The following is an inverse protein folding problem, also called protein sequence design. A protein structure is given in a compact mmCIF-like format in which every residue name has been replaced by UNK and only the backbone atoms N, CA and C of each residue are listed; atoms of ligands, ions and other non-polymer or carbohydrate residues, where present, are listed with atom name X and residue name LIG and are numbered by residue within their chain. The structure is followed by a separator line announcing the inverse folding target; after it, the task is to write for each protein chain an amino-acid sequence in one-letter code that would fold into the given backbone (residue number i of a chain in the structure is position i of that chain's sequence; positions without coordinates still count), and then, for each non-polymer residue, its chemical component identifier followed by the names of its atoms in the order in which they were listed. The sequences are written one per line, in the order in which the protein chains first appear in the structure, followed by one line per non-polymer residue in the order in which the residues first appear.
data_IF_413541634798
#
_entry.id   IF_413541634798
#
_cell.length_a   1.000
_cell.length_b   1.000
_cell.length_c   1.000
_cell.angle_alpha   90.00
_cell.angle_beta   90.00
_cell.angle_gamma   90.00
#
_symmetry.space_group_name_H-M   'P 1'
#
loop_
_entity.id
_entity.type
_entity.pdbx_description
1 polymer ?
#
# COMPACT_ATOMS: atom_id res chain seq x y z
N UNK A 1 -8.51 -13.53 8.17
CA UNK A 1 -6.95 -12.58 7.55
C UNK A 1 -6.56 -14.19 6.63
N UNK A 2 -6.10 -14.16 5.43
CA UNK A 2 -5.20 -15.07 4.81
C UNK A 2 -4.43 -15.64 5.96
N UNK A 3 -4.35 -17.31 5.96
CA UNK A 3 -3.49 -18.12 6.69
C UNK A 3 -2.15 -17.91 6.53
N UNK A 4 -1.88 -17.98 5.00
CA UNK A 4 -0.32 -17.81 4.37
C UNK A 4 0.12 -17.00 4.73
N UNK A 5 1.46 -16.23 5.69
CA UNK A 5 1.67 -15.52 5.71
C UNK A 5 2.19 -14.42 4.89
N UNK A 6 2.54 -14.59 3.79
CA UNK A 6 2.83 -14.17 2.67
C UNK A 6 1.82 -13.07 2.10
N UNK A 7 0.60 -13.76 1.72
CA UNK A 7 -0.91 -13.38 1.77
C UNK A 7 -1.34 -12.61 2.73
N UNK A 8 -1.24 -12.40 4.19
CA UNK A 8 -1.46 -12.10 5.24
C UNK A 8 -0.85 -10.65 5.48
N UNK A 9 0.75 -10.52 4.79
CA UNK A 9 1.52 -9.09 4.95
C UNK A 9 1.14 -8.62 3.44
N UNK A 10 0.73 -8.82 2.04
CA UNK A 10 0.05 -8.21 1.13
C UNK A 10 -1.00 -7.61 1.44
N UNK A 11 -1.94 -8.78 2.02
CA UNK A 11 -3.08 -7.90 2.50
C UNK A 11 -2.94 -6.66 3.77
N UNK A 12 -2.46 -6.56 4.30
CA UNK A 12 -1.73 -5.60 5.17
C UNK A 12 -1.36 -4.50 4.47
N UNK A 13 0.22 -4.73 3.97
CA UNK A 13 0.00 -3.74 2.78
C UNK A 13 -0.71 -2.85 1.67
N UNK A 14 -1.47 -3.57 1.08
CA UNK A 14 -2.29 -3.20 0.65
C UNK A 14 -3.55 -1.94 1.38
N UNK A 15 -3.86 -2.52 3.12
CA UNK A 15 -4.87 -2.12 3.33
C UNK A 15 -3.32 -0.18 4.16
N UNK A 16 -2.62 -0.63 4.40
CA UNK A 16 -1.78 0.64 4.50
C UNK A 16 -1.42 1.57 3.01
N UNK A 17 -1.47 1.06 2.56
CA UNK A 17 -1.34 2.01 0.95
C UNK A 17 -2.70 2.52 0.99
N UNK A 18 -4.18 2.00 0.94
CA UNK A 18 -5.26 2.67 0.70
C UNK A 18 -5.58 3.75 1.86
N UNK A 19 -5.00 3.24 3.48
CA UNK A 19 -5.20 4.02 4.43
C UNK A 19 -4.30 5.41 4.15
N UNK A 20 -2.89 5.30 3.75
CA UNK A 20 -2.11 6.54 3.23
C UNK A 20 -2.93 7.56 2.01
N UNK A 21 -3.49 6.98 0.81
CA UNK A 21 -4.30 8.16 0.12
C UNK A 21 -5.37 8.19 0.26
N UNK A 22 -5.78 7.76 1.56
CA UNK A 22 -7.17 8.88 2.14
C UNK A 22 -6.58 9.96 3.19
N UNK A 23 -5.28 9.56 4.10
CA UNK A 23 -4.59 10.15 4.45
C UNK A 23 -4.33 11.60 3.86
N UNK A 24 -3.60 11.40 2.55
CA UNK A 24 -3.17 12.43 1.43
C UNK A 24 -4.41 13.06 1.28
N UNK A 25 -5.43 12.78 0.82
CA UNK A 25 -6.74 13.55 0.55
C UNK A 25 -7.31 14.70 1.73
N UNK A 26 -7.57 14.04 2.74
CA UNK A 26 -7.82 14.77 4.23
C UNK A 26 -6.83 15.93 4.21
N UNK A 27 -5.55 15.35 4.12
CA UNK A 27 -4.74 16.39 4.24
C UNK A 27 -4.70 17.91 2.99
N UNK A 28 -4.93 17.21 1.61
CA UNK A 28 -5.09 18.04 0.65
C UNK A 28 -6.68 19.17 1.07
N UNK A 29 -8.02 18.75 1.37
CA UNK A 29 -8.45 19.25 1.63
C UNK A 29 -8.13 20.31 3.02
N UNK A 30 -7.61 19.93 3.85
CA UNK A 30 -7.20 20.70 4.67
C UNK A 30 -6.31 22.07 4.29
N UNK A 31 -5.44 21.63 3.86
CA UNK A 31 -4.60 22.38 2.96
C UNK A 31 -5.29 23.57 2.58
N UNK A 32 -6.54 23.12 1.05
CA UNK A 32 -7.27 24.02 0.68
C UNK A 32 -7.97 25.04 1.84
N UNK A 33 -8.17 24.71 2.62
CA UNK A 33 -9.08 25.25 3.75
C UNK A 33 -8.27 26.24 4.72
N UNK A 34 -6.86 25.85 4.92
CA UNK A 34 -6.06 26.82 5.42
C UNK A 34 -4.56 27.31 4.77
N UNK A 35 -4.97 28.28 4.45
CA UNK A 35 -4.51 29.03 3.76
C UNK A 35 -2.43 29.35 3.84
N UNK A 36 -1.90 28.56 5.05
CA UNK A 36 -0.77 28.14 4.90
C UNK A 36 0.04 27.71 3.55
N UNK A 37 0.66 28.02 2.50
CA UNK A 37 1.13 27.67 0.90
C UNK A 37 2.33 26.87 1.26
N UNK A 38 2.92 27.35 2.36
CA UNK A 38 4.15 26.81 2.09
C UNK A 38 4.23 25.14 3.03
N UNK A 39 3.53 25.42 3.88
CA UNK A 39 3.25 24.09 4.93
C UNK A 39 2.70 22.95 3.61
N UNK A 40 1.64 23.73 3.49
CA UNK A 40 1.12 22.90 2.25
C UNK A 40 1.66 21.91 1.10
N UNK A 41 2.51 22.88 0.20
CA UNK A 41 3.33 22.78 -1.27
C UNK A 41 4.39 20.83 -0.22
N UNK A 42 5.02 21.53 1.01
CA UNK A 42 5.71 20.21 1.42
C UNK A 42 5.37 18.94 1.42
N UNK A 43 3.86 19.01 2.17
CA UNK A 43 3.08 18.40 2.42
C UNK A 43 2.83 17.31 1.30
N UNK A 44 2.37 18.20 0.01
CA UNK A 44 2.03 17.50 -1.18
C UNK A 44 3.27 17.11 -1.47
N UNK A 45 4.56 17.10 -1.47
CA UNK A 45 5.63 16.61 -1.78
C UNK A 45 5.75 15.57 -1.37
N UNK A 46 5.73 15.12 0.45
CA UNK A 46 5.63 13.54 0.75
C UNK A 46 4.77 13.14 0.61
N UNK A 47 3.79 13.36 0.09
CA UNK A 47 2.24 12.49 0.08
C UNK A 47 2.46 11.80 -1.80
N UNK A 48 2.78 12.95 -2.54
CA UNK A 48 3.39 11.93 -3.43
C UNK A 48 4.64 10.90 -4.07
N UNK A 49 5.62 11.00 -2.82
CA UNK A 49 6.73 10.03 -2.77
C UNK A 49 6.06 8.69 -2.37
N UNK A 50 5.00 8.89 -0.66
CA UNK A 50 3.94 7.84 -0.41
C UNK A 50 3.31 7.25 -1.79
N UNK A 51 2.52 7.84 -2.38
CA UNK A 51 2.10 7.44 -3.54
C UNK A 51 2.56 6.78 -4.37
N UNK A 52 4.00 7.17 -4.68
CA UNK A 52 4.93 5.97 -5.58
C UNK A 52 5.55 5.01 -5.22
N UNK A 53 5.66 5.12 -3.80
CA UNK A 53 5.84 3.98 -2.73
C UNK A 53 4.89 3.01 -2.98
N UNK A 54 3.44 3.52 -2.26
CA UNK A 54 2.30 2.52 -2.46
C UNK A 54 2.18 2.04 -3.94
N UNK A 55 2.47 2.58 -5.26
CA UNK A 55 1.95 1.72 -6.69
C UNK A 55 3.06 0.53 -6.93
N UNK A 56 4.71 1.24 -6.41
CA UNK A 56 5.71 0.59 -6.49
C UNK A 56 5.68 -1.08 -5.51
N UNK A 57 4.87 -0.98 -4.35
CA UNK A 57 4.85 -2.03 -3.51
C UNK A 57 3.50 -3.04 -4.35
N UNK A 58 2.58 -2.70 -4.38
CA UNK A 58 1.49 -2.88 -5.33
C UNK A 58 2.16 -3.81 -6.80
N UNK A 59 2.95 -3.70 -7.13
CA UNK A 59 3.48 -3.93 -8.26
C UNK A 59 4.35 -5.29 -7.85
N UNK A 60 5.11 -4.68 -6.87
CA UNK A 60 6.24 -5.65 -6.61
C UNK A 60 5.17 -7.09 -5.40
N UNK A 61 4.33 -6.92 -4.98
CA UNK A 61 3.09 -7.34 -4.50
C UNK A 61 2.85 -8.39 -6.05
N UNK A 62 1.94 -8.05 -6.55
CA UNK A 62 1.55 -8.98 -7.88
C UNK A 62 2.77 -10.04 -8.29
N UNK A 63 4.36 -9.25 -8.33
CA UNK A 63 5.15 -9.98 -8.81
C UNK A 63 5.28 -11.44 -7.84
N UNK A 64 5.14 -11.02 -6.61
CA UNK A 64 5.84 -11.98 -5.46
C UNK A 64 4.67 -12.91 -5.55
N UNK A 65 3.00 -12.37 -5.87
CA UNK A 65 1.84 -13.64 -6.17
C UNK A 65 1.84 -14.31 -6.89
N UNK A 66 2.28 -13.76 -8.39
CA UNK A 66 2.59 -14.90 -9.38
C UNK A 66 3.97 -15.83 -9.64
N UNK A 67 4.97 -15.62 -8.40
CA UNK A 67 5.88 -16.30 -8.18
C UNK A 67 5.62 -17.01 -7.17
N UNK A 68 4.92 -16.70 -6.01
CA UNK A 68 4.65 -17.84 -5.20
C UNK A 68 4.53 -19.13 -6.52
N UNK A 69 5.05 -20.05 -5.78
CA UNK A 69 4.68 -21.63 -6.14
C UNK A 69 3.07 -22.35 -5.69
N UNK A 70 2.40 -22.57 -6.40
CA UNK A 70 0.68 -23.27 -5.73
C UNK A 70 1.23 -24.29 -4.61
N UNK A 71 1.00 -23.95 -4.00
CA UNK A 71 0.75 -25.39 -2.41
C UNK A 71 0.49 -26.53 -3.17
N UNK A 72 1.70 -27.45 -3.25
CA UNK A 72 1.39 -28.51 -3.95
C UNK A 72 0.70 -29.28 -2.98
N UNK A 73 -0.66 -29.22 -3.15
CA UNK A 73 -2.24 -30.53 -2.41
C UNK A 73 -2.53 -31.62 -2.81
N UNK A 74 -0.59 -32.11 -3.39
CA UNK A 74 -0.43 -33.36 -3.02
C UNK A 74 0.32 -33.88 -2.39
N UNK A 75 0.40 -33.98 -0.91
CA UNK A 75 1.46 -34.80 -0.75
C UNK A 75 0.44 -36.32 -0.08
N UNK A 76 0.73 -37.08 -0.88
CA UNK A 76 -0.08 -38.06 -0.32
C UNK A 76 0.58 -39.32 0.73
N UNK A 77 1.06 -38.42 1.79
CA UNK A 77 2.58 -39.46 2.85
C UNK A 77 1.93 -38.60 4.29
N UNK A 78 0.42 -39.37 4.65
CA UNK A 78 0.47 -39.41 6.12
C UNK A 78 -0.80 -40.88 5.95
#
# INVERSE_FOLDING_TARGET
MPTVPTTALLYRLNQSVMALGSAVDEIRIWIKQNGDTETSERILSHLHVIEGNGHTIADLMSEVVIRLPAEDKNDPTV
#
